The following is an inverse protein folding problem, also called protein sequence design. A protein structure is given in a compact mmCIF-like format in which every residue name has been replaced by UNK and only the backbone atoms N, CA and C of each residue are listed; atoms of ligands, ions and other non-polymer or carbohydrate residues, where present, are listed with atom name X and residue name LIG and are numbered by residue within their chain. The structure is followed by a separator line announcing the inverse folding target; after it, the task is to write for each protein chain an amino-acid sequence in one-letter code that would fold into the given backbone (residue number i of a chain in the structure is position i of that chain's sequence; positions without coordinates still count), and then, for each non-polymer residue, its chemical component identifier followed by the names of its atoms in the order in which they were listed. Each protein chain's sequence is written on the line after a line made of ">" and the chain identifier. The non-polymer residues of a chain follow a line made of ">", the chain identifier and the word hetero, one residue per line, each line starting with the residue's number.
data_IF_023631217737
#
_entry.id   IF_023631217737
#
_cell.length_a   1.000
_cell.length_b   1.000
_cell.length_c   1.000
_cell.angle_alpha   90.00
_cell.angle_beta   90.00
_cell.angle_gamma   90.00
#
_symmetry.space_group_name_H-M   'P 1'
#
loop_
_entity.id
_entity.type
_entity.pdbx_description
1 polymer ?
#
# COMPACT_ATOMS: atom_id res chain seq x y z
N UNK A 1 17.67 46.23 7.87
CA UNK A 1 18.28 44.79 8.40
C UNK A 1 16.83 43.53 8.33
N UNK A 2 17.04 42.41 7.33
CA UNK A 2 16.68 41.55 7.84
C UNK A 2 16.55 40.77 9.03
N UNK A 3 15.53 40.39 9.61
CA UNK A 3 15.49 40.05 11.23
C UNK A 3 15.72 38.62 10.95
N UNK A 4 16.99 38.27 11.83
CA UNK A 4 16.70 36.58 11.60
C UNK A 4 15.71 35.76 11.10
N UNK A 5 15.98 34.44 10.81
CA UNK A 5 14.94 33.90 10.71
C UNK A 5 14.95 32.87 12.23
N UNK A 6 14.32 32.79 12.68
CA UNK A 6 14.40 32.03 14.47
C UNK A 6 13.39 30.75 14.31
N UNK A 7 13.61 30.04 14.62
CA UNK A 7 13.04 28.64 14.42
C UNK A 7 12.38 28.29 16.19
N UNK A 8 11.18 28.18 16.61
CA UNK A 8 10.94 27.62 17.98
C UNK A 8 11.05 26.15 17.63
N UNK A 9 11.52 25.43 18.86
CA UNK A 9 11.21 24.16 18.81
C UNK A 9 10.95 23.56 20.56
N UNK A 10 9.66 22.88 20.74
CA UNK A 10 9.71 22.14 22.10
C UNK A 10 10.23 21.26 22.41
N UNK A 11 11.12 21.13 23.68
CA UNK A 11 11.93 20.13 24.34
C UNK A 11 11.76 18.57 23.88
N UNK A 12 10.65 18.18 23.57
CA UNK A 12 10.34 16.89 23.06
C UNK A 12 11.15 16.69 21.43
N UNK A 13 10.50 17.85 20.51
CA UNK A 13 11.53 17.62 19.23
C UNK A 13 12.90 18.46 19.35
N UNK A 14 13.49 19.10 20.43
CA UNK A 14 15.06 19.27 20.67
C UNK A 14 15.51 18.28 20.90
N UNK A 15 15.23 17.52 21.77
CA UNK A 15 16.21 15.99 22.49
C UNK A 15 15.66 14.88 21.19
N UNK A 16 14.40 14.80 20.34
CA UNK A 16 14.51 14.18 19.01
C UNK A 16 15.67 14.46 17.96
N UNK A 17 15.36 15.52 18.06
CA UNK A 17 16.75 16.50 17.04
C UNK A 17 18.15 15.82 17.25
N UNK A 18 18.75 16.31 18.62
CA UNK A 18 20.09 15.71 19.18
C UNK A 18 20.55 14.72 19.09
N UNK A 19 18.84 13.53 19.63
CA UNK A 19 19.20 11.87 19.18
C UNK A 19 19.57 11.39 17.50
N UNK A 20 18.84 12.22 16.58
CA UNK A 20 19.12 11.95 15.40
C UNK A 20 21.27 12.33 15.02
N UNK A 21 21.05 13.26 15.60
CA UNK A 21 22.79 14.08 15.44
C UNK A 21 23.79 13.17 15.91
N UNK A 22 23.65 12.22 17.33
CA UNK A 22 24.01 11.72 17.70
C UNK A 22 24.37 10.31 17.38
N UNK A 23 23.44 9.31 17.13
CA UNK A 23 23.13 8.39 16.41
C UNK A 23 23.93 8.20 15.16
N UNK A 24 25.39 7.61 15.25
CA UNK A 24 26.33 6.97 14.15
C UNK A 24 25.80 6.39 13.41
N UNK A 25 24.55 5.83 12.95
CA UNK A 25 23.72 5.03 12.21
C UNK A 25 22.41 5.68 11.34
N UNK A 26 22.78 7.49 11.59
CA UNK A 26 21.52 8.31 11.20
C UNK A 26 22.40 8.39 9.81
N UNK A 27 21.50 8.48 8.99
CA UNK A 27 21.44 8.86 7.99
C UNK A 27 21.98 9.96 7.60
N UNK A 28 23.28 10.49 6.73
CA UNK A 28 24.17 11.89 6.84
C UNK A 28 23.15 12.76 6.86
N UNK A 29 22.24 12.34 5.50
CA UNK A 29 21.16 13.69 5.35
C UNK A 29 20.64 14.23 6.44
N UNK A 30 19.58 13.31 7.32
CA UNK A 30 19.08 14.15 8.33
C UNK A 30 19.93 14.41 9.26
N UNK A 31 20.81 13.89 9.62
CA UNK A 31 22.00 14.47 10.70
C UNK A 31 22.03 16.04 10.43
N UNK A 32 22.76 16.49 8.88
CA UNK A 32 23.39 17.61 8.80
C UNK A 32 21.46 18.49 8.82
N UNK A 33 20.75 17.98 8.48
CA UNK A 33 19.21 18.79 8.55
C UNK A 33 19.07 18.78 9.68
N UNK A 34 19.31 18.22 10.80
CA UNK A 34 18.61 18.52 12.35
C UNK A 34 19.81 18.87 12.90
N UNK A 35 20.79 19.21 12.47
CA UNK A 35 22.23 20.18 12.91
C UNK A 35 21.90 21.41 12.62
N UNK A 36 20.87 22.19 11.24
CA UNK A 36 20.57 23.11 10.90
C UNK A 36 19.76 23.65 11.51
N UNK A 37 18.59 23.00 11.73
CA UNK A 37 17.57 23.38 13.13
C UNK A 37 17.57 23.36 14.21
N UNK A 38 18.73 22.73 14.84
CA UNK A 38 19.18 23.07 15.88
C UNK A 38 19.84 24.18 16.33
N UNK A 39 21.16 24.47 15.23
CA UNK A 39 22.04 25.72 15.56
C UNK A 39 20.84 27.23 15.17
N UNK A 40 19.81 27.39 14.02
CA UNK A 40 18.43 28.01 13.99
C UNK A 40 18.04 28.20 15.45
N UNK A 41 17.40 27.12 15.87
CA UNK A 41 16.92 27.34 17.42
C UNK A 41 17.55 28.27 18.20
N UNK A 42 18.81 27.71 17.91
CA UNK A 42 20.10 28.47 19.45
C UNK A 42 20.40 29.71 19.05
N UNK A 43 19.68 30.73 17.72
CA UNK A 43 19.73 31.66 17.29
C UNK A 43 20.94 32.26 16.85
N UNK A 44 21.31 31.01 16.20
CA UNK A 44 22.92 31.79 15.26
C UNK A 44 22.47 31.78 13.58
N UNK A 45 23.15 32.95 13.11
CA UNK A 45 23.11 33.45 11.87
C UNK A 45 23.46 32.76 11.25
N UNK A 46 23.06 32.48 9.78
CA UNK A 46 23.04 32.12 8.45
C UNK A 46 24.02 31.50 8.43
N UNK A 47 25.79 32.44 8.00
CA UNK A 47 27.46 32.29 7.57
C UNK A 47 27.81 31.49 8.83
N UNK A 48 27.48 30.99 10.45
CA UNK A 48 27.87 30.26 11.32
C UNK A 48 26.95 29.14 10.99
N UNK A 49 25.59 28.65 10.70
CA UNK A 49 25.37 27.75 10.52
C UNK A 49 26.03 27.28 9.29
N UNK A 50 26.25 27.65 8.22
CA UNK A 50 27.06 27.02 6.43
C UNK A 50 28.39 26.91 7.21
N UNK A 51 29.12 27.64 8.18
CA UNK A 51 30.67 27.22 9.01
C UNK A 51 30.34 26.12 9.21
N UNK A 52 29.43 25.97 10.44
CA UNK A 52 29.49 24.10 11.24
C UNK A 52 28.83 23.51 10.45
N UNK A 53 28.08 23.38 9.39
CA UNK A 53 27.36 22.37 8.83
C UNK A 53 28.02 21.78 7.36
N UNK A 54 28.70 22.95 7.05
CA UNK A 54 29.71 22.46 5.72
C UNK A 54 28.26 22.51 4.55
N UNK A 55 27.53 23.45 4.51
CA UNK A 55 26.39 23.24 3.64
C UNK A 55 26.16 24.32 3.10
N UNK A 56 25.49 24.49 1.55
CA UNK A 56 25.60 25.79 0.85
C UNK A 56 24.58 26.62 1.59
N UNK A 57 24.61 28.03 1.30
CA UNK A 57 23.46 29.08 1.68
C UNK A 57 22.11 28.76 1.42
N UNK A 58 22.20 28.33 0.15
CA UNK A 58 20.34 27.62 -0.40
C UNK A 58 20.03 26.66 0.44
N UNK A 59 21.31 25.66 0.54
CA UNK A 59 20.47 24.68 1.44
C UNK A 59 20.12 25.18 2.92
N UNK A 60 20.93 26.05 3.74
CA UNK A 60 20.86 26.60 5.00
C UNK A 60 19.31 27.02 5.04
N UNK A 61 19.25 27.93 3.88
CA UNK A 61 17.99 28.94 4.42
C UNK A 61 16.78 28.37 3.38
N UNK A 62 16.89 27.21 2.90
CA UNK A 62 15.90 26.35 2.61
C UNK A 62 15.38 25.44 3.53
N UNK A 63 15.79 25.05 4.55
CA UNK A 63 15.82 24.16 5.72
C UNK A 63 15.14 25.15 6.91
N UNK A 64 16.30 26.68 7.38
CA UNK A 64 15.48 26.87 7.90
C UNK A 64 13.68 27.51 8.19
N UNK A 65 13.53 28.49 6.45
CA UNK A 65 12.28 28.43 5.78
C UNK A 65 11.09 27.57 6.31
N UNK A 66 11.87 26.54 5.23
CA UNK A 66 10.43 25.04 5.49
C UNK A 66 10.03 24.94 6.92
N UNK A 67 11.51 24.77 7.57
CA UNK A 67 11.07 24.11 9.36
C UNK A 67 9.86 25.60 9.62
N UNK A 68 10.46 26.61 9.84
CA UNK A 68 9.43 27.68 10.51
C UNK A 68 7.99 28.01 9.62
N UNK A 69 7.90 27.36 8.51
CA UNK A 69 6.90 27.69 7.93
C UNK A 69 5.81 26.24 7.86
N UNK A 70 6.21 25.53 8.38
CA UNK A 70 6.06 23.50 8.99
C UNK A 70 6.17 22.69 7.64
N UNK A 71 6.47 23.41 6.23
CA UNK A 71 6.43 23.04 4.79
C UNK A 71 7.40 21.42 4.94
N UNK A 72 6.76 20.82 4.07
CA UNK A 72 8.02 19.41 3.80
C UNK A 72 8.08 18.61 2.44
N UNK A 73 8.19 20.13 1.14
CA UNK A 73 7.97 20.14 -0.06
C UNK A 73 9.08 18.83 -0.45
N UNK A 74 9.38 18.24 -0.02
CA UNK A 74 10.60 16.87 -0.08
C UNK A 74 9.40 15.62 -0.03
N UNK A 75 7.91 16.03 0.57
CA UNK A 75 6.99 14.70 0.88
C UNK A 75 5.60 15.49 0.03
N UNK A 76 5.73 14.61 -0.73
CA UNK A 76 4.11 14.64 -1.57
C UNK A 76 3.39 13.08 -1.43
N UNK A 77 2.03 13.28 -0.68
CA UNK A 77 1.50 12.38 -0.57
C UNK A 77 0.38 12.56 -1.71
N UNK A 78 0.27 11.63 -2.49
CA UNK A 78 -1.07 11.24 -3.33
C UNK A 78 -2.02 10.92 -2.43
N UNK A 79 -3.27 11.39 -3.04
CA UNK A 79 -4.53 11.25 -2.77
C UNK A 79 -5.65 11.04 -3.95
N UNK A 80 -6.67 10.34 -3.56
CA UNK A 80 -7.33 10.67 -4.87
C UNK A 80 -8.88 10.27 -3.49
N UNK A 81 -9.78 11.59 -3.63
CA UNK A 81 -11.34 11.38 -2.93
C UNK A 81 -12.22 10.51 -3.70
N UNK A 82 -12.93 9.78 -3.31
CA UNK A 82 -14.24 9.46 -3.93
C UNK A 82 -14.78 9.90 -4.64
N UNK A 83 -15.83 10.17 -5.65
CA UNK A 83 -16.89 10.72 -5.99
C UNK A 83 -18.04 9.54 -6.18
N UNK A 84 -18.10 8.47 -5.00
CA UNK A 84 -18.86 7.71 -5.20
C UNK A 84 -20.29 8.52 -4.55
N UNK A 85 -21.59 8.58 -4.88
CA UNK A 85 -22.45 8.80 -3.91
C UNK A 85 -22.78 7.89 -3.00
N UNK A 86 -22.57 6.98 -3.18
CA UNK A 86 -23.13 5.63 -1.99
C UNK A 86 -21.97 5.23 -1.28
N UNK A 87 -20.81 6.41 -1.18
CA UNK A 87 -19.16 6.08 -0.53
C UNK A 87 -19.67 5.79 0.96
N UNK A 88 -20.32 6.62 1.70
CA UNK A 88 -20.50 5.87 3.38
C UNK A 88 -21.80 4.70 3.21
N UNK A 89 -22.29 4.50 2.66
CA UNK A 89 -23.90 3.19 2.88
C UNK A 89 -22.25 1.77 2.30
N UNK A 90 -21.74 2.05 1.37
CA UNK A 90 -20.45 0.83 1.06
C UNK A 90 -19.38 1.04 2.00
N UNK A 91 -18.90 1.81 2.35
CA UNK A 91 -17.79 1.90 3.51
C UNK A 91 -18.30 1.23 4.80
N UNK A 92 -19.54 1.37 5.27
CA UNK A 92 -20.08 0.70 6.29
C UNK A 92 -20.39 -0.44 5.83
N UNK A 93 -20.89 -1.12 5.27
CA UNK A 93 -21.68 -2.37 4.42
C UNK A 93 -19.74 -2.86 4.92
N UNK A 94 -18.77 -2.86 4.21
CA UNK A 94 -17.73 -3.78 4.27
C UNK A 94 -17.27 -3.20 5.29
N UNK A 95 -16.89 -2.60 6.21
CA UNK A 95 -16.76 -2.26 7.75
C UNK A 95 -17.47 -3.51 8.09
N UNK A 96 -18.70 -3.26 8.35
CA UNK A 96 -19.52 -4.32 8.82
C UNK A 96 -18.78 -5.56 8.78
N UNK A 97 -18.58 -5.70 7.39
CA UNK A 97 -18.45 -7.70 7.30
C UNK A 97 -16.97 -7.58 8.19
N UNK A 98 -16.21 -6.90 7.81
CA UNK A 98 -14.85 -6.73 8.49
C UNK A 98 -14.92 -7.20 10.06
N UNK A 99 -15.69 -6.32 10.73
CA UNK A 99 -15.49 -6.26 12.35
C UNK A 99 -16.77 -6.93 12.68
N UNK A 100 -18.01 -7.47 12.40
CA UNK A 100 -19.26 -8.26 12.50
C UNK A 100 -19.85 -8.94 11.52
N UNK A 101 -18.59 -10.07 11.04
CA UNK A 101 -19.51 -11.24 10.10
C UNK A 101 -20.34 -11.87 10.14
N UNK A 102 -21.43 -11.74 9.22
CA UNK A 102 -23.30 -12.84 9.39
C UNK A 102 -22.79 -14.06 10.12
N UNK A 103 -23.40 -14.63 11.03
CA UNK A 103 -23.01 -16.09 11.86
C UNK A 103 -23.56 -17.25 10.05
N UNK A 104 -22.56 -17.99 10.20
CA UNK A 104 -22.31 -18.57 9.46
C UNK A 104 -22.22 -18.65 7.84
N UNK A 105 -21.69 -17.22 7.50
CA UNK A 105 -21.09 -16.84 6.51
C UNK A 105 -19.66 -16.67 6.49
N UNK A 106 -19.24 -16.61 4.69
CA UNK A 106 -17.68 -16.86 4.82
C UNK A 106 -17.68 -15.84 4.35
N UNK A 107 -16.58 -14.81 4.61
CA UNK A 107 -16.19 -13.31 3.39
C UNK A 107 -14.80 -13.63 3.43
N UNK A 108 -14.68 -13.26 2.13
CA UNK A 108 -13.83 -13.38 1.20
C UNK A 108 -13.54 -12.02 0.28
N UNK A 109 -12.38 -11.35 0.85
CA UNK A 109 -11.84 -10.05 0.21
C UNK A 109 -11.33 -10.38 -1.08
N UNK A 110 -11.64 -10.00 -2.40
CA UNK A 110 -11.35 -10.97 -3.54
C UNK A 110 -10.93 -9.33 -4.92
N UNK A 111 -9.68 -9.59 -5.78
CA UNK A 111 -8.86 -8.86 -6.53
C UNK A 111 -8.06 -9.76 -7.01
N UNK A 112 -7.86 -8.79 -8.58
CA UNK A 112 -6.50 -9.27 -9.30
C UNK A 112 -4.99 -8.36 -8.82
N UNK A 113 -3.96 -8.87 -9.27
CA UNK A 113 -2.90 -8.62 -9.54
C UNK A 113 -2.59 -8.67 -10.86
N UNK A 114 -2.77 -7.88 -11.73
CA UNK A 114 -2.22 -7.77 -13.02
C UNK A 114 -1.39 -7.69 -13.56
N UNK A 115 -0.82 -8.39 -14.89
CA UNK A 115 0.70 -7.85 -15.29
C UNK A 115 1.68 -8.05 -14.49
N UNK A 116 1.47 -9.08 -13.51
CA UNK A 116 3.16 -9.82 -12.89
C UNK A 116 4.16 -10.36 -13.81
N UNK A 117 5.29 -9.94 -14.38
CA UNK A 117 6.32 -10.00 -14.86
C UNK A 117 7.21 -11.00 -14.32
N UNK A 118 7.47 -11.93 -15.20
CA UNK A 118 8.76 -12.90 -14.83
C UNK A 118 9.81 -12.21 -15.54
N UNK A 119 11.16 -11.33 -14.77
CA UNK A 119 12.15 -10.77 -15.33
C UNK A 119 12.93 -11.54 -14.74
N UNK A 120 14.06 -11.38 -15.32
CA UNK A 120 15.13 -12.46 -15.37
C UNK A 120 16.31 -11.48 -15.47
N UNK A 121 17.40 -10.94 -14.70
CA UNK A 121 18.02 -10.50 -14.67
C UNK A 121 19.55 -10.76 -15.60
N UNK A 122 19.92 -9.55 -16.48
CA UNK A 122 21.12 -10.51 -17.28
C UNK A 122 22.62 -10.32 -16.65
N UNK A 123 22.67 -10.10 -15.34
CA UNK A 123 23.39 -10.26 -14.54
C UNK A 123 23.22 -10.08 -13.28
N UNK A 124 24.08 -11.73 -12.36
CA UNK A 124 23.65 -11.49 -11.04
C UNK A 124 24.17 -10.40 -10.38
N UNK A 125 23.45 -10.25 -9.62
CA UNK A 125 23.27 -9.11 -8.56
C UNK A 125 24.44 -9.56 -7.49
N UNK A 126 25.36 -8.36 -6.58
CA UNK A 126 25.78 -8.18 -6.15
C UNK A 126 25.58 -8.62 -4.45
N UNK A 127 26.24 -9.30 -3.40
CA UNK A 127 25.85 -9.55 -2.39
C UNK A 127 25.62 -8.21 -1.74
N UNK A 128 25.13 -8.40 -0.31
CA UNK A 128 25.24 -7.52 0.85
C UNK A 128 26.63 -7.90 1.37
N UNK A 129 27.85 -6.66 1.45
CA UNK A 129 28.47 -6.17 2.27
C UNK A 129 28.41 -5.87 3.53
N UNK A 130 29.94 -5.96 4.41
CA UNK A 130 29.69 -4.75 5.41
C UNK A 130 30.32 -3.33 4.55
N UNK A 131 29.33 -1.91 5.19
CA UNK A 131 29.49 -0.94 4.59
C UNK A 131 29.26 -0.90 2.91
N UNK A 132 28.86 -1.84 2.62
CA UNK A 132 28.09 -2.11 0.73
C UNK A 132 26.53 -2.50 1.12
N UNK A 133 25.39 -1.59 0.29
CA UNK A 133 24.50 -2.17 -0.02
C UNK A 133 24.60 -3.71 -1.29
N UNK A 134 24.17 -4.32 -1.39
CA UNK A 134 23.61 -4.97 -2.55
C UNK A 134 22.87 -4.51 -3.43
N UNK A 135 23.76 -5.18 -4.60
CA UNK A 135 23.59 -4.24 -5.97
C UNK A 135 22.90 -5.03 -7.12
N UNK A 136 21.74 -4.62 -7.70
CA UNK A 136 21.29 -5.43 -8.88
C UNK A 136 21.11 -4.37 -10.08
N UNK A 137 21.60 -5.66 -11.26
CA UNK A 137 21.45 -4.48 -12.56
C UNK A 137 20.14 -4.11 -12.44
N UNK A 138 20.11 -2.78 -13.45
CA UNK A 138 18.80 -2.58 -14.12
C UNK A 138 18.01 -2.97 -15.47
N UNK A 139 19.25 -3.75 -16.32
CA UNK A 139 18.83 -4.78 -16.93
C UNK A 139 18.05 -5.99 -16.58
N UNK A 140 16.98 -6.51 -17.48
CA UNK A 140 16.30 -7.39 -17.81
C UNK A 140 15.67 -7.96 -18.83
N UNK A 141 15.40 -8.99 -18.90
CA UNK A 141 14.67 -10.07 -19.95
C UNK A 141 13.29 -9.95 -19.46
N UNK A 142 12.10 -9.97 -20.32
CA UNK A 142 10.88 -10.39 -19.86
C UNK A 142 10.64 -11.68 -20.40
N UNK A 143 10.30 -12.79 -19.26
CA UNK A 143 10.07 -13.98 -20.00
C UNK A 143 8.46 -13.77 -20.08
N UNK A 144 7.82 -12.85 -19.61
CA UNK A 144 5.92 -13.27 -20.24
C UNK A 144 4.93 -12.86 -18.76
N UNK A 145 4.42 -12.58 -18.83
CA UNK A 145 3.34 -11.87 -17.73
C UNK A 145 2.46 -12.78 -17.09
N UNK A 146 1.88 -13.01 -16.13
CA UNK A 146 0.61 -13.41 -15.33
C UNK A 146 -0.32 -12.81 -14.49
N UNK A 147 -1.15 -13.08 -14.38
CA UNK A 147 -2.09 -12.35 -13.50
C UNK A 147 -3.01 -13.34 -12.43
N UNK A 148 -2.76 -12.83 -10.97
CA UNK A 148 -2.60 -12.73 -9.67
C UNK A 148 -4.23 -13.09 -9.65
N UNK A 149 -5.33 -14.37 -9.45
CA UNK A 149 -6.75 -13.88 -8.59
C UNK A 149 -6.33 -14.67 -7.33
N UNK A 150 -6.97 -13.54 -6.26
CA UNK A 150 -6.86 -14.01 -4.99
C UNK A 150 -8.04 -13.85 -4.26
N UNK A 151 -8.57 -14.44 -3.49
CA UNK A 151 -9.34 -14.60 -2.69
C UNK A 151 -8.87 -14.84 -1.13
N UNK A 152 -8.78 -13.31 -0.22
CA UNK A 152 -8.66 -13.76 1.12
C UNK A 152 -10.20 -14.02 1.74
N UNK A 153 -9.85 -15.28 2.78
CA UNK A 153 -11.00 -15.58 3.70
C UNK A 153 -10.40 -14.35 4.90
N UNK A 154 -11.38 -13.46 5.28
CA UNK A 154 -11.35 -12.55 6.05
C UNK A 154 -10.81 -13.39 7.83
N UNK A 155 -11.56 -13.75 8.08
CA UNK A 155 -11.92 -15.02 9.12
C UNK A 155 -10.72 -15.97 9.25
N UNK A 156 -10.64 -16.32 8.62
CA UNK A 156 -9.38 -17.37 8.82
C UNK A 156 -8.00 -17.01 8.44
N UNK A 157 -7.91 -16.22 7.51
CA UNK A 157 -6.67 -15.09 6.97
C UNK A 157 -5.85 -16.12 5.95
N UNK A 158 -6.66 -17.30 5.43
CA UNK A 158 -5.95 -17.95 4.30
C UNK A 158 -6.87 -17.69 2.63
N UNK A 159 -6.02 -17.94 1.69
CA UNK A 159 -5.93 -17.42 0.55
C UNK A 159 -6.11 -18.41 -0.81
N UNK A 160 -6.52 -18.30 -1.44
CA UNK A 160 -7.32 -18.71 -2.46
C UNK A 160 -6.83 -18.00 -3.85
N UNK A 161 -6.05 -18.75 -4.03
CA UNK A 161 -5.53 -17.77 -5.43
C UNK A 161 -5.30 -18.96 -6.91
N UNK A 162 -5.17 -18.06 -8.13
CA UNK A 162 -5.06 -18.87 -9.24
C UNK A 162 -4.24 -17.50 -10.03
N UNK A 163 -3.13 -18.45 -10.85
CA UNK A 163 -2.40 -17.81 -12.07
C UNK A 163 -3.44 -18.01 -13.31
N UNK A 164 -3.42 -16.91 -13.77
CA UNK A 164 -4.21 -16.98 -15.17
C UNK A 164 -3.72 -16.23 -16.19
N UNK A 165 -3.24 -16.19 -17.01
CA UNK A 165 -3.06 -15.17 -18.39
C UNK A 165 -3.31 -14.11 -18.67
N UNK A 166 -4.87 -13.61 -17.87
CA UNK A 166 -5.79 -12.47 -18.23
C UNK A 166 -6.67 -11.90 -17.39
N UNK A 167 -6.79 -10.96 -17.28
CA UNK A 167 -7.96 -10.66 -16.10
C UNK A 167 -9.17 -10.22 -16.70
N UNK A 168 -9.52 -11.08 -17.45
CA UNK A 168 -11.23 -10.61 -18.04
C UNK A 168 -12.23 -11.23 -17.31
N UNK A 169 -13.65 -11.06 -17.98
CA UNK A 169 -14.92 -11.35 -17.26
C UNK A 169 -14.36 -13.43 -17.62
N UNK A 170 -13.70 -13.88 -18.05
CA UNK A 170 -13.74 -15.02 -17.94
C UNK A 170 -13.34 -16.08 -17.30
N UNK A 171 -11.93 -15.23 -17.06
CA UNK A 171 -10.99 -15.65 -16.03
C UNK A 171 -11.48 -15.42 -14.80
N UNK A 172 -12.28 -13.93 -14.31
CA UNK A 172 -13.14 -14.28 -12.97
C UNK A 172 -13.71 -15.05 -12.96
N UNK A 173 -14.96 -15.62 -13.85
CA UNK A 173 -15.58 -16.75 -13.86
C UNK A 173 -15.42 -17.84 -13.41
N UNK A 174 -14.20 -18.22 -13.91
CA UNK A 174 -13.10 -19.65 -13.74
C UNK A 174 -12.71 -19.37 -11.95
N UNK A 175 -12.26 -18.51 -11.99
CA UNK A 175 -11.91 -18.31 -10.63
C UNK A 175 -13.28 -18.02 -9.21
N UNK A 176 -14.01 -17.73 -9.54
CA UNK A 176 -15.46 -17.84 -8.83
C UNK A 176 -15.81 -19.11 -8.52
N UNK A 177 -15.49 -19.86 -9.97
CA UNK A 177 -15.67 -21.58 -9.80
C UNK A 177 -14.96 -22.18 -8.86
N UNK A 178 -13.52 -21.80 -8.73
CA UNK A 178 -12.58 -22.29 -7.86
C UNK A 178 -12.95 -21.98 -7.00
N UNK A 179 -12.95 -20.58 -6.60
CA UNK A 179 -14.02 -20.47 -4.61
C UNK A 179 -15.52 -21.20 -4.72
N UNK A 180 -16.39 -21.57 -5.80
CA UNK A 180 -17.46 -22.03 -5.21
C UNK A 180 -17.14 -23.77 -4.94
N UNK A 181 -15.57 -23.97 -5.57
CA UNK A 181 -15.54 -25.98 -4.82
C UNK A 181 -14.48 -26.33 -3.60
N UNK A 182 -13.81 -25.09 -3.01
CA UNK A 182 -13.41 -24.87 -2.19
C UNK A 182 -13.73 -24.24 -0.90
N UNK A 183 -14.72 -23.44 -1.15
CA UNK A 183 -15.72 -23.02 -0.06
C UNK A 183 -16.71 -24.05 0.59
N UNK A 184 -17.16 -23.90 1.68
CA UNK A 184 -17.94 -25.48 2.44
C UNK A 184 -19.41 -25.06 1.54
N UNK A 185 -20.15 -26.57 1.23
CA UNK A 185 -21.24 -26.63 1.07
C UNK A 185 -22.21 -25.59 2.35
N UNK A 186 -23.14 -25.04 1.42
CA UNK A 186 -24.31 -24.56 2.84
C UNK A 186 -24.12 -23.36 3.62
N UNK A 187 -23.08 -22.54 3.21
CA UNK A 187 -22.49 -21.51 4.02
C UNK A 187 -22.90 -20.37 2.70
N UNK A 188 -23.59 -18.59 3.06
CA UNK A 188 -23.10 -17.55 2.67
C UNK A 188 -22.14 -17.28 2.45
N UNK A 189 -21.26 -17.00 0.92
CA UNK A 189 -20.58 -16.48 0.89
C UNK A 189 -20.67 -15.08 0.05
N UNK A 190 -19.75 -14.07 1.30
CA UNK A 190 -20.24 -12.72 0.95
C UNK A 190 -18.69 -12.09 0.35
N UNK A 191 -18.96 -11.67 -1.38
CA UNK A 191 -17.47 -11.17 -1.72
C UNK A 191 -16.95 -9.81 -2.03
N UNK A 192 -16.22 -9.32 -1.18
CA UNK A 192 -16.04 -7.76 -1.30
C UNK A 192 -14.98 -8.16 -2.52
N UNK A 193 -15.77 -7.09 -3.33
CA UNK A 193 -14.68 -6.50 -5.19
C UNK A 193 -14.71 -4.99 -4.93
N UNK A 194 -13.73 -4.58 -6.02
CA UNK A 194 -13.28 -3.27 -6.41
C UNK A 194 -14.71 -3.05 -7.72
N UNK A 195 -14.73 -2.27 -8.24
CA UNK A 195 -15.38 -1.42 -8.93
C UNK A 195 -15.25 -1.94 -10.37
N UNK A 196 -14.42 -2.81 -10.92
CA UNK A 196 -13.51 -3.13 -11.79
C UNK A 196 -14.84 -3.60 -13.13
N UNK A 197 -14.53 -3.30 -14.25
CA UNK A 197 -15.74 -3.26 -15.40
C UNK A 197 -15.87 -5.31 -15.59
N UNK A 198 -14.73 -5.58 -15.34
CA UNK A 198 -14.87 -7.42 -15.46
C UNK A 198 -16.06 -7.75 -14.42
N UNK A 199 -16.06 -7.00 -12.89
CA UNK A 199 -17.03 -7.69 -11.98
C UNK A 199 -18.69 -8.14 -12.34
N UNK A 200 -18.39 -6.62 -13.03
CA UNK A 200 -20.24 -5.97 -13.28
C UNK A 200 -20.59 -6.40 -14.95
N UNK A 201 -19.83 -7.61 -15.44
CA UNK A 201 -20.06 -8.17 -16.86
C UNK A 201 -20.99 -8.88 -17.05
N UNK A 202 -22.08 -8.83 -17.72
CA UNK A 202 -23.44 -9.28 -18.12
C UNK A 202 -23.18 -11.05 -17.68
N UNK A 203 -22.26 -11.47 -18.07
CA UNK A 203 -21.84 -12.91 -17.54
C UNK A 203 -21.96 -13.18 -16.25
N UNK A 204 -20.95 -12.36 -15.58
CA UNK A 204 -20.91 -12.49 -14.38
C UNK A 204 -21.82 -12.66 -13.49
N UNK A 205 -23.13 -11.53 -13.84
CA UNK A 205 -24.51 -11.16 -13.49
C UNK A 205 -25.11 -12.49 -13.66
N UNK A 206 -25.14 -13.24 -14.65
CA UNK A 206 -25.57 -14.35 -15.03
C UNK A 206 -24.84 -15.43 -13.99
N UNK A 207 -23.62 -15.84 -14.13
CA UNK A 207 -22.94 -16.38 -13.02
C UNK A 207 -23.85 -16.27 -11.71
N UNK A 208 -24.01 -15.40 -11.08
CA UNK A 208 -24.46 -14.85 -10.31
C UNK A 208 -25.81 -15.17 -9.55
N UNK A 209 -26.40 -14.98 -10.60
CA UNK A 209 -27.80 -15.43 -10.80
C UNK A 209 -28.39 -17.57 -10.14
N UNK A 210 -27.36 -17.95 -10.91
CA UNK A 210 -27.55 -19.49 -10.60
C UNK A 210 -26.62 -19.73 -9.44
N UNK A 211 -25.99 -18.90 -8.90
CA UNK A 211 -25.00 -18.59 -7.43
C UNK A 211 -25.36 -17.94 -6.54
N UNK A 212 -27.20 -18.19 -5.81
CA UNK A 212 -27.62 -17.67 -5.00
C UNK A 212 -27.05 -17.18 -3.43
N UNK A 213 -26.09 -18.37 -3.46
CA UNK A 213 -25.52 -18.37 -2.00
C UNK A 213 -23.81 -17.14 -2.11
N UNK A 214 -23.91 -16.43 -3.40
CA UNK A 214 -22.70 -15.57 -3.49
C UNK A 214 -23.44 -14.03 -3.53
N UNK A 215 -23.18 -13.38 -2.64
CA UNK A 215 -23.28 -12.22 -2.30
C UNK A 215 -22.37 -10.87 -2.85
N UNK A 216 -22.26 -9.95 -3.43
CA UNK A 216 -21.13 -9.68 -3.96
C UNK A 216 -21.62 -7.76 -3.39
N UNK A 217 -20.67 -7.46 -2.83
CA UNK A 217 -20.27 -6.37 -2.13
C UNK A 217 -19.04 -5.08 -2.81
N UNK A 218 -19.63 -4.31 -2.82
CA UNK A 218 -18.56 -3.49 -4.11
C UNK A 218 -18.04 -2.19 -3.28
N UNK A 219 -16.53 -1.95 -3.19
CA UNK A 219 -16.08 -1.20 -2.67
C UNK A 219 -16.11 0.47 -3.28
N UNK A 220 -16.82 1.35 -2.62
CA UNK A 220 -16.56 2.91 -3.32
C UNK A 220 -15.50 3.27 -4.33
N UNK A 221 -16.02 3.74 -5.30
CA UNK A 221 -14.92 3.96 -6.59
C UNK A 221 -13.93 4.78 -6.09
N UNK A 222 -12.58 4.75 -6.17
CA UNK A 222 -11.09 5.08 -5.85
C UNK A 222 -11.13 4.79 -4.43
N UNK A 223 -11.52 3.55 -3.80
CA UNK A 223 -11.49 2.94 -2.42
C UNK A 223 -11.11 1.81 -2.25
N UNK A 224 -9.72 1.36 -3.53
CA UNK A 224 -9.41 -0.18 -3.31
C UNK A 224 -8.80 -0.47 -2.01
N UNK A 225 -8.41 0.65 -1.31
CA UNK A 225 -7.50 0.39 0.50
C UNK A 225 -8.51 -0.57 0.98
N UNK A 226 -10.01 0.01 0.80
CA UNK A 226 -11.02 -1.42 1.71
C UNK A 226 -10.78 -2.13 1.36
N UNK A 227 -10.45 -2.89 0.18
CA UNK A 227 -10.32 -4.40 -0.31
C UNK A 227 -8.91 -4.81 0.28
N UNK A 228 -9.19 -5.97 1.39
CA UNK A 228 -8.10 -6.62 1.99
C UNK A 228 -6.80 -7.15 1.49
N UNK A 229 -7.63 -8.11 0.50
CA UNK A 229 -6.62 -8.50 0.12
C UNK A 229 -5.40 -7.81 -0.48
N UNK A 230 -5.35 -6.54 -0.72
CA UNK A 230 -4.25 -5.72 -1.13
C UNK A 230 -3.14 -6.20 -0.34
N UNK A 231 -3.66 -5.70 0.84
CA UNK A 231 -2.36 -6.34 2.07
C UNK A 231 -1.71 -7.42 1.42
N UNK A 232 -2.33 -8.31 1.42
CA UNK A 232 -1.56 -9.81 0.92
C UNK A 232 -0.76 -9.54 -1.04
N UNK A 233 -1.37 -8.72 -1.56
CA UNK A 233 -0.66 -8.52 -2.91
C UNK A 233 0.46 -7.56 -2.50
N UNK A 234 0.48 -6.97 -1.47
CA UNK A 234 1.67 -5.69 -0.86
C UNK A 234 3.27 -6.68 -0.66
N UNK A 235 1.96 -8.01 0.29
CA UNK A 235 3.48 -8.66 0.87
C UNK A 235 4.01 -9.67 0.04
N UNK A 236 3.16 -9.98 -1.09
CA UNK A 236 3.79 -11.00 -1.89
C UNK A 236 4.91 -10.20 -3.00
N UNK A 237 4.32 -9.15 -3.37
CA UNK A 237 5.38 -7.64 -4.15
C UNK A 237 6.74 -7.92 -3.25
N UNK A 238 6.28 -7.61 -1.91
CA UNK A 238 7.74 -7.16 -1.13
C UNK A 238 8.44 -8.10 -1.10
N UNK A 239 8.03 -9.50 -0.74
CA UNK A 239 8.75 -10.60 -0.23
C UNK A 239 9.47 -11.14 -1.12
N UNK A 240 8.50 -11.38 -2.66
CA UNK A 240 9.02 -12.51 -3.42
C UNK A 240 9.13 -11.49 -4.95
N UNK A 241 8.25 -10.79 -5.16
CA UNK A 241 8.47 -10.13 -6.77
C UNK A 241 9.63 -9.03 -6.68
N UNK A 242 9.84 -8.46 -6.01
CA UNK A 242 10.83 -6.96 -6.06
C UNK A 242 12.17 -7.71 -6.11
N UNK A 243 12.64 -8.43 -5.75
CA UNK A 243 13.94 -9.13 -5.95
C UNK A 243 13.95 -10.46 -6.50
N UNK A 244 12.83 -10.67 -6.46
CA UNK A 244 12.60 -12.36 -7.41
C UNK A 244 13.37 -11.97 -8.95
N UNK A 245 14.04 -13.57 -9.08
CA UNK A 245 14.23 -13.47 -10.77
C UNK A 245 13.88 -14.81 -11.35
N UNK A 246 12.89 -14.80 -12.68
CA UNK A 246 12.22 -15.42 -12.86
C UNK A 246 12.57 -15.94 -14.19
N UNK A 247 13.35 -16.90 -14.58
CA UNK A 247 13.88 -16.88 -16.31
C UNK A 247 12.77 -17.82 -16.93
N UNK A 248 11.43 -17.98 -16.40
CA UNK A 248 10.20 -18.12 -16.99
C UNK A 248 8.99 -17.75 -16.23
N UNK A 249 7.86 -17.83 -17.27
CA UNK A 249 6.99 -17.53 -16.72
C UNK A 249 6.03 -18.74 -15.60
N UNK A 250 6.69 -20.07 -16.04
CA UNK A 250 6.18 -21.63 -15.12
C UNK A 250 7.00 -20.92 -13.77
N UNK A 251 8.16 -20.31 -14.10
CA UNK A 251 9.15 -20.00 -12.79
C UNK A 251 8.18 -19.16 -11.76
N UNK A 252 7.85 -18.24 -12.21
CA UNK A 252 7.32 -16.89 -11.32
C UNK A 252 5.80 -17.67 -11.08
N UNK A 253 5.29 -18.33 -11.72
CA UNK A 253 3.76 -18.54 -11.27
C UNK A 253 4.14 -19.90 -10.12
N UNK A 254 5.23 -20.91 -10.25
CA UNK A 254 5.48 -21.77 -9.50
C UNK A 254 5.84 -20.82 -7.57
N UNK A 255 6.45 -19.37 -7.62
CA UNK A 255 7.19 -18.81 -6.58
C UNK A 255 5.72 -18.19 -6.24
N UNK A 256 4.53 -17.83 -7.08
CA UNK A 256 3.19 -17.21 -6.46
C UNK A 256 2.67 -18.43 -5.20
N UNK A 257 2.71 -19.61 -6.25
CA UNK A 257 1.74 -20.54 -5.48
C UNK A 257 2.72 -21.89 -4.65
N UNK A 258 3.74 -21.24 -3.97
CA UNK A 258 5.35 -21.58 -2.84
C UNK A 258 4.41 -20.38 -1.98
N UNK A 259 4.71 -19.07 -2.60
CA UNK A 259 4.32 -17.87 -1.19
C UNK A 259 2.76 -18.32 -0.85
N UNK A 260 1.67 -18.44 -1.58
CA UNK A 260 0.21 -18.67 -1.76
C UNK A 260 0.05 -20.04 -0.42
N UNK A 261 1.12 -21.27 -0.56
CA UNK A 261 0.84 -22.26 0.25
C UNK A 261 1.74 -21.86 1.50
N UNK A 262 2.54 -20.95 1.79
CA UNK A 262 3.72 -20.73 2.81
C UNK A 262 2.28 -19.39 3.75
N UNK A 263 1.60 -19.19 2.88
CA UNK A 263 0.58 -18.00 3.79
C UNK A 263 -0.24 -19.21 4.34
N UNK A 264 -1.03 -19.92 3.96
CA UNK A 264 -2.05 -20.99 4.40
C UNK A 264 -0.98 -21.49 5.12
N UNK A 265 0.01 -22.23 5.74
CA UNK A 265 0.60 -23.17 6.41
C UNK A 265 0.58 -22.14 8.11
N UNK A 266 0.55 -20.85 7.98
CA UNK A 266 0.08 -20.04 8.78
C UNK A 266 -0.93 -18.78 9.47
N UNK A 267 -1.93 -19.01 8.79
CA UNK A 267 -3.07 -18.14 8.17
C UNK A 267 -3.41 -17.26 9.77
N UNK A 268 -3.24 -15.56 9.23
CA UNK A 268 -3.55 -14.88 10.20
C UNK A 268 -5.40 -14.01 9.72
N UNK A 269 -5.87 -14.23 10.65
CA UNK A 269 -7.36 -13.50 10.09
C UNK A 269 -7.06 -12.11 10.07
N UNK A 270 -7.83 -11.36 9.25
CA UNK A 270 -7.75 -9.70 8.38
C UNK A 270 -8.77 -9.13 9.76
N UNK A 271 -7.72 -8.08 10.38
CA UNK A 271 -8.39 -7.56 11.69
C UNK A 271 -8.75 -5.94 11.14
N UNK A 272 -9.63 -5.34 10.80
CA UNK A 272 -9.89 -3.62 10.51
C UNK A 272 -10.30 -2.79 11.98
N UNK A 273 -8.64 -2.22 11.81
CA UNK A 273 -8.74 -1.20 12.60
C UNK A 273 -8.72 0.57 12.83
N UNK A 274 -9.08 0.89 11.55
CA UNK A 274 -9.63 2.01 11.18
C UNK A 274 -10.89 2.32 11.49
N UNK A 275 -11.17 3.50 12.37
CA UNK A 275 -12.92 3.96 12.90
C UNK A 275 -13.52 4.51 11.33
N UNK A 276 -14.14 4.17 10.97
CA UNK A 276 -15.20 4.34 9.83
C UNK A 276 -15.91 5.98 10.05
N UNK A 277 -15.81 6.18 11.20
CA UNK A 277 -16.62 7.76 11.39
C UNK A 277 -14.98 8.83 10.87
N UNK A 278 -14.11 8.44 11.17
CA UNK A 278 -12.96 9.51 11.18
C UNK A 278 -12.52 9.08 9.44
N UNK A 279 -12.97 7.96 8.74
CA UNK A 279 -12.61 8.24 7.61
C UNK A 279 -13.58 8.99 7.05
N UNK A 280 -14.63 8.61 7.03
CA UNK A 280 -15.82 9.66 6.73
C UNK A 280 -15.71 11.32 7.08
N UNK A 281 -15.50 11.44 8.18
CA UNK A 281 -15.26 12.70 8.41
C UNK A 281 -13.40 13.27 7.68
N UNK A 282 -12.52 12.11 7.15
CA UNK A 282 -11.60 12.58 6.66
C UNK A 282 -12.13 13.12 5.31
N UNK A 283 -12.49 12.22 4.48
CA UNK A 283 -13.06 12.36 3.27
C UNK A 283 -14.12 13.65 2.86
N UNK A 284 -15.19 14.03 4.24
CA UNK A 284 -15.60 15.17 3.73
C UNK A 284 -14.96 16.33 4.28
N UNK A 285 -14.16 16.51 4.92
CA UNK A 285 -12.94 17.98 4.64
C UNK A 285 -12.20 17.43 3.91
N UNK A 286 -11.98 16.74 2.91
CA UNK A 286 -11.09 16.85 1.72
C UNK A 286 -11.95 17.44 0.46
N UNK A 287 -13.63 16.71 0.57
CA UNK A 287 -14.27 17.47 -0.56
C UNK A 287 -14.35 18.84 -0.38
N UNK A 288 -14.95 19.83 1.16
CA UNK A 288 -14.89 20.99 1.36
C UNK A 288 -13.11 21.47 1.19
N UNK A 289 -12.08 21.12 1.23
CA UNK A 289 -11.28 22.28 0.89
C UNK A 289 -10.77 22.18 -0.49
N UNK A 290 -11.08 20.76 -1.49
CA UNK A 290 -11.32 20.90 -2.78
C UNK A 290 -11.73 22.04 -3.08
N UNK A 291 -13.60 22.39 -2.83
CA UNK A 291 -14.12 23.65 -3.30
C UNK A 291 -13.91 24.58 -2.86
N UNK A 292 -12.75 24.66 -1.93
CA UNK A 292 -12.51 26.19 -1.51
C UNK A 292 -11.64 26.42 -2.30
N UNK A 293 -10.68 25.45 -3.07
CA UNK A 293 -9.55 25.81 -3.94
C UNK A 293 -9.71 26.58 -5.30
N UNK A 294 -11.51 25.96 -5.95
CA UNK A 294 -12.15 25.96 -6.94
C UNK A 294 -12.72 27.80 -7.11
#
# INVERSE_FOLDING_TARGET
>A
MRTGITVEINATDYARLEAIVANRNSPQKHVWRSRIVLLTSEGLGTNEIIRRTGKSKSVVWRWRIWRRQGLQPHRSRQFKLSRDPEFVPKLRDIVGLYVDPPAHAIVLSVDEKSQIQALDRTQPGLPLKPGRCGTMTHDYKRNGTTTLFAALDVLEGKVIGRCMQRHRHQEFIRFLNAIETEVPVGKIVHVILDNYGSHKHPKVRAWLGRHPRFVFHYTPTSASWLNAVEGFFAKLTKRRLKRGVFRSLVDLQAAINRFLAEANEKPRPFVWTADPEAIIAAVRRGHQKLQSLT
#
